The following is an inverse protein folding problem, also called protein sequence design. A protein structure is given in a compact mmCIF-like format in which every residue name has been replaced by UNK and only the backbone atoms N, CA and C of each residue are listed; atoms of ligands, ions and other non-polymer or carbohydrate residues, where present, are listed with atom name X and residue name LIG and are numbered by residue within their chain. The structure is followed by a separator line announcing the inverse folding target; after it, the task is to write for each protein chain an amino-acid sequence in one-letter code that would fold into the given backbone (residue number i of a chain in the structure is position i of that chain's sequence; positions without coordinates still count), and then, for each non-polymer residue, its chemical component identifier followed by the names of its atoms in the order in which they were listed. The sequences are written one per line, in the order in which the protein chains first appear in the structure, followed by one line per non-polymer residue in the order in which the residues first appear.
data_IF_622000417625
#
_entry.id   IF_622000417625
#
_cell.length_a   1.000
_cell.length_b   1.000
_cell.length_c   1.000
_cell.angle_alpha   90.00
_cell.angle_beta   90.00
_cell.angle_gamma   90.00
#
_symmetry.space_group_name_H-M   'P 1'
#
loop_
_entity.id
_entity.type
_entity.pdbx_description
1 polymer ?
#
# COMPACT_ATOMS: atom_id res chain seq x y z
N UNK A 1 10.62 14.60 87.99
CA UNK A 1 10.88 14.68 86.86
C UNK A 1 10.62 13.53 86.39
N UNK A 2 9.38 13.99 85.54
CA UNK A 2 8.64 13.07 84.26
C UNK A 2 8.85 13.60 82.92
N UNK A 3 9.58 12.61 81.94
CA UNK A 3 9.45 12.85 80.96
C UNK A 3 9.00 12.44 79.98
N UNK A 4 8.63 13.09 78.82
CA UNK A 4 6.94 13.12 77.89
C UNK A 4 7.71 12.42 76.51
N UNK A 5 7.23 11.29 76.51
CA UNK A 5 7.77 10.47 75.40
C UNK A 5 6.79 11.00 74.09
N UNK A 6 7.08 11.28 73.12
CA UNK A 6 6.76 12.06 71.41
C UNK A 6 6.75 10.26 70.91
N UNK A 7 5.63 9.72 70.33
CA UNK A 7 4.97 8.80 69.38
C UNK A 7 5.74 9.50 67.66
N UNK A 8 6.27 8.90 66.86
CA UNK A 8 6.43 9.39 65.85
C UNK A 8 5.49 8.92 64.91
N UNK A 9 5.03 10.10 64.01
CA UNK A 9 4.23 10.12 62.97
C UNK A 9 4.36 9.38 61.79
N UNK A 10 3.14 8.24 61.41
CA UNK A 10 3.82 7.56 60.53
C UNK A 10 3.46 8.08 59.23
N UNK A 11 4.10 8.51 57.95
CA UNK A 11 4.27 8.55 56.93
C UNK A 11 3.81 7.56 55.95
N UNK A 12 2.41 7.56 55.50
CA UNK A 12 1.62 6.89 54.22
C UNK A 12 2.52 7.19 52.84
N UNK A 13 3.20 6.03 52.44
CA UNK A 13 3.42 6.63 51.07
C UNK A 13 2.48 6.77 50.17
N UNK A 14 3.13 8.09 49.44
CA UNK A 14 1.96 8.06 48.21
C UNK A 14 2.15 7.69 47.38
N UNK A 15 1.21 6.97 46.86
CA UNK A 15 1.03 6.27 45.19
C UNK A 15 1.67 7.14 43.85
N UNK A 16 3.08 6.37 43.60
CA UNK A 16 3.48 7.44 42.57
C UNK A 16 2.92 6.55 41.37
N UNK A 17 1.82 7.28 41.18
CA UNK A 17 1.24 7.01 39.30
C UNK A 17 2.15 8.07 38.89
N UNK A 18 2.93 7.76 38.40
CA UNK A 18 3.84 8.70 37.32
C UNK A 18 3.57 7.59 36.53
N UNK A 19 3.40 7.38 35.46
CA UNK A 19 3.52 6.78 34.11
C UNK A 19 4.26 7.58 33.64
N UNK A 20 5.73 7.21 33.00
CA UNK A 20 6.72 7.85 32.68
C UNK A 20 6.22 8.13 31.16
N UNK A 21 6.58 9.25 31.02
CA UNK A 21 5.77 10.05 29.36
C UNK A 21 6.02 9.34 28.27
N UNK A 22 7.23 8.44 28.41
CA UNK A 22 7.76 7.79 27.15
C UNK A 22 7.00 6.47 27.06
N UNK A 23 7.06 5.91 28.21
CA UNK A 23 5.81 3.96 28.61
C UNK A 23 4.60 4.88 27.97
N UNK A 24 4.19 5.81 28.11
CA UNK A 24 2.55 6.37 27.52
C UNK A 24 2.42 6.27 25.91
N UNK A 25 4.00 7.46 25.51
CA UNK A 25 4.11 7.08 24.11
C UNK A 25 4.17 6.12 23.31
N UNK A 26 5.10 5.08 23.93
CA UNK A 26 5.45 3.76 23.22
C UNK A 26 3.85 2.94 23.57
N UNK A 27 3.30 2.95 24.02
CA UNK A 27 1.93 2.27 23.95
C UNK A 27 0.89 3.03 23.00
N UNK A 28 1.15 4.68 23.18
CA UNK A 28 0.31 4.50 21.75
C UNK A 28 1.00 4.51 20.73
N UNK A 29 2.01 4.59 20.41
CA UNK A 29 2.80 3.54 19.04
C UNK A 29 2.13 2.68 18.72
N UNK A 30 2.45 1.75 19.57
CA UNK A 30 2.22 -0.11 19.55
C UNK A 30 0.68 0.17 19.59
N UNK A 31 -0.60 0.68 19.99
CA UNK A 31 -1.85 0.88 19.83
C UNK A 31 -1.97 1.67 18.26
N UNK A 32 -1.45 2.26 17.69
CA UNK A 32 -1.70 2.82 16.53
C UNK A 32 -0.98 1.44 15.53
N UNK A 33 0.65 1.07 15.48
CA UNK A 33 0.29 0.29 14.65
C UNK A 33 -0.05 -1.26 14.75
N UNK A 34 -0.73 -1.73 15.44
CA UNK A 34 -1.63 -2.76 15.80
C UNK A 34 -2.45 -1.79 14.99
N UNK A 35 -3.10 -1.54 15.21
CA UNK A 35 -4.49 -0.77 14.63
C UNK A 35 -4.69 -0.32 13.23
N UNK A 36 -3.47 -0.04 12.65
CA UNK A 36 -2.98 0.49 11.33
C UNK A 36 -2.71 -0.62 10.71
N UNK A 37 -2.46 -1.62 10.98
CA UNK A 37 -1.83 -3.17 10.30
C UNK A 37 -2.99 -4.16 10.20
N UNK A 38 -4.49 -3.47 11.00
CA UNK A 38 -5.64 -4.63 10.62
C UNK A 38 -6.81 -4.08 9.52
N UNK A 39 -7.47 -5.25 9.41
CA UNK A 39 -8.36 -5.36 7.85
C UNK A 39 -9.26 -4.33 8.53
N UNK A 40 -9.74 -4.17 9.26
CA UNK A 40 -10.48 -3.32 9.87
C UNK A 40 -10.59 -1.63 9.37
N UNK A 41 -9.10 -1.14 9.71
CA UNK A 41 -8.36 0.36 9.65
C UNK A 41 -8.00 0.85 8.43
N UNK A 42 -7.90 -0.15 7.70
CA UNK A 42 -7.62 -0.83 6.10
C UNK A 42 -8.89 -0.70 5.24
N UNK A 43 -9.81 -1.39 5.58
CA UNK A 43 -11.23 -1.68 5.06
C UNK A 43 -12.09 0.29 5.24
N UNK A 44 -12.04 0.58 6.47
CA UNK A 44 -12.25 2.42 6.68
C UNK A 44 -11.76 3.11 6.06
N UNK A 45 -10.33 2.80 5.40
CA UNK A 45 -9.53 4.10 4.93
C UNK A 45 -9.72 4.02 3.49
N UNK A 46 -9.99 1.93 2.59
CA UNK A 46 -9.41 2.37 2.03
C UNK A 46 -11.08 2.47 1.08
N UNK A 47 -12.38 2.22 1.52
CA UNK A 47 -13.52 2.16 1.21
C UNK A 47 -13.79 3.61 0.24
N UNK A 48 -13.03 4.93 1.42
CA UNK A 48 -13.91 6.19 0.57
C UNK A 48 -12.91 6.28 -0.59
N UNK A 49 -11.44 5.67 -0.69
CA UNK A 49 -10.54 5.71 -1.58
C UNK A 49 -11.22 4.90 -2.92
N UNK A 50 -11.70 3.90 -2.39
CA UNK A 50 -12.29 2.95 -3.66
C UNK A 50 -13.74 3.30 -4.65
N UNK A 51 -14.36 3.83 -3.92
CA UNK A 51 -15.61 4.82 -4.09
C UNK A 51 -14.54 6.27 -4.78
N UNK A 52 -13.60 6.96 -4.52
CA UNK A 52 -13.50 7.73 -5.39
C UNK A 52 -12.88 7.57 -6.86
N UNK A 53 -12.22 6.02 -7.30
CA UNK A 53 -11.61 5.52 -7.88
C UNK A 53 -12.65 5.56 -8.99
N UNK A 54 -13.64 4.55 -8.63
CA UNK A 54 -14.66 3.71 -9.06
C UNK A 54 -15.49 5.45 -10.01
N UNK A 55 -16.02 6.23 -9.10
CA UNK A 55 -16.32 7.47 -9.71
C UNK A 55 -15.38 8.00 -10.52
N UNK A 56 -14.23 8.46 -10.01
CA UNK A 56 -13.61 8.87 -11.19
C UNK A 56 -13.37 8.10 -12.17
N UNK A 57 -13.48 6.32 -12.33
CA UNK A 57 -13.12 5.67 -13.36
C UNK A 57 -14.28 6.05 -14.41
N UNK A 58 -15.79 6.14 -14.02
CA UNK A 58 -16.46 6.52 -14.91
C UNK A 58 -16.89 8.05 -15.47
N UNK A 59 -16.26 8.91 -14.47
CA UNK A 59 -16.46 10.13 -15.00
C UNK A 59 -15.32 10.48 -16.02
N UNK A 60 -13.86 10.21 -15.56
CA UNK A 60 -12.20 10.48 -16.80
C UNK A 60 -12.50 9.68 -17.63
N UNK A 61 -12.55 8.33 -16.91
CA UNK A 61 -12.05 6.91 -17.48
C UNK A 61 -12.63 6.45 -18.92
N UNK A 62 -14.04 6.68 -18.56
CA UNK A 62 -15.46 6.09 -19.95
C UNK A 62 -15.42 7.13 -20.87
N UNK A 63 -14.87 6.74 -22.08
CA UNK A 63 -15.39 7.48 -23.31
C UNK A 63 -16.83 6.78 -23.97
N UNK A 64 -17.62 6.97 -23.47
CA UNK A 64 -18.95 6.77 -24.11
C UNK A 64 -19.06 6.51 -25.34
N UNK A 65 -18.61 7.93 -26.28
CA UNK A 65 -18.43 8.16 -27.54
C UNK A 65 -17.85 6.76 -28.43
N UNK A 66 -16.57 5.99 -27.73
CA UNK A 66 -15.37 5.16 -28.57
C UNK A 66 -15.81 3.50 -27.76
N UNK A 67 -16.45 3.52 -26.73
CA UNK A 67 -17.03 2.73 -26.02
C UNK A 67 -15.93 1.64 -25.39
N UNK A 68 -14.67 2.68 -25.34
CA UNK A 68 -13.17 2.21 -25.10
C UNK A 68 -12.81 3.04 -23.38
N UNK A 69 -13.07 1.68 -22.33
CA UNK A 69 -12.59 2.02 -21.13
C UNK A 69 -11.08 2.20 -20.65
N UNK A 70 -10.33 3.08 -20.34
CA UNK A 70 -9.36 2.66 -19.64
C UNK A 70 -9.08 2.40 -18.37
N UNK A 71 -8.91 1.03 -18.09
CA UNK A 71 -8.66 0.44 -16.61
C UNK A 71 -7.20 0.25 -16.49
N UNK A 72 -7.18 0.34 -14.74
CA UNK A 72 -5.87 -0.64 -14.73
C UNK A 72 -5.74 -1.82 -15.26
N UNK A 73 -4.71 -2.32 -16.11
CA UNK A 73 -4.43 -3.43 -16.13
C UNK A 73 -4.31 -4.85 -15.09
N UNK A 74 -4.34 -4.17 -13.67
CA UNK A 74 -4.15 -5.15 -13.07
C UNK A 74 -6.20 -5.37 -12.25
N UNK A 75 -7.07 -4.45 -12.23
CA UNK A 75 -8.31 -4.25 -12.15
C UNK A 75 -8.80 -5.34 -13.42
N UNK A 76 -8.82 -4.99 -14.56
CA UNK A 76 -8.78 -5.93 -15.65
C UNK A 76 -9.04 -7.47 -15.66
N UNK A 77 -7.38 -7.93 -15.06
CA UNK A 77 -6.68 -9.20 -14.96
C UNK A 77 -7.86 -9.60 -13.88
N UNK A 78 -8.23 -8.85 -12.49
CA UNK A 78 -8.94 -9.77 -11.57
C UNK A 78 -10.61 -9.90 -12.14
N UNK A 79 -10.96 -8.52 -12.87
CA UNK A 79 -12.21 -8.64 -13.57
C UNK A 79 -12.56 -10.28 -14.51
N UNK A 80 -11.39 -10.03 -15.54
CA UNK A 80 -11.31 -11.20 -15.66
C UNK A 80 -11.57 -12.65 -15.81
N UNK A 81 -10.80 -12.56 -14.28
CA UNK A 81 -10.60 -13.53 -13.38
C UNK A 81 -11.95 -13.94 -12.79
N UNK A 82 -12.85 -13.09 -12.22
CA UNK A 82 -13.68 -13.18 -11.23
C UNK A 82 -14.83 -13.65 -12.14
N UNK A 83 -15.04 -13.10 -13.56
CA UNK A 83 -16.18 -13.48 -14.56
C UNK A 83 -15.49 -15.11 -14.94
N UNK A 84 -14.55 -15.76 -15.10
CA UNK A 84 -15.03 -17.31 -15.29
C UNK A 84 -15.81 -17.82 -14.60
N UNK A 85 -15.71 -17.21 -12.98
CA UNK A 85 -17.05 -17.84 -12.06
C UNK A 85 -18.35 -17.27 -12.15
N UNK A 86 -18.76 -16.72 -13.07
CA UNK A 86 -19.79 -16.01 -13.78
C UNK A 86 -20.18 -14.73 -13.04
N UNK A 87 -19.34 -13.98 -12.42
CA UNK A 87 -19.06 -12.98 -12.00
C UNK A 87 -18.74 -11.39 -12.52
N UNK A 88 -19.37 -10.93 -13.47
CA UNK A 88 -19.03 -9.51 -14.29
C UNK A 88 -19.67 -8.49 -13.92
N UNK A 89 -18.91 -7.46 -14.12
CA UNK A 89 -19.77 -6.02 -13.56
C UNK A 89 -18.46 -4.68 -13.08
N UNK A 90 -18.18 -4.01 -13.35
CA UNK A 90 -17.65 -3.16 -12.69
C UNK A 90 -16.91 -2.88 -11.72
N UNK A 91 -18.18 -2.83 -11.02
CA UNK A 91 -17.57 -2.68 -9.09
C UNK A 91 -16.98 -4.42 -8.62
N UNK A 92 -16.99 -5.09 -9.41
CA UNK A 92 -17.06 -6.85 -9.26
C UNK A 92 -15.55 -7.02 -8.15
N UNK A 93 -14.14 -6.53 -8.96
CA UNK A 93 -12.61 -6.42 -8.26
C UNK A 93 -12.53 -5.49 -7.25
N UNK A 94 -13.12 -3.98 -7.04
CA UNK A 94 -13.70 -3.44 -5.94
C UNK A 94 -14.57 -4.36 -4.97
N UNK A 95 -15.54 -4.72 -4.78
CA UNK A 95 -16.32 -5.47 -3.91
C UNK A 95 -15.80 -6.47 -3.28
N UNK A 96 -15.08 -7.61 -4.57
CA UNK A 96 -14.04 -8.62 -4.00
C UNK A 96 -13.06 -8.24 -2.81
N UNK A 97 -12.44 -7.07 -3.18
CA UNK A 97 -11.17 -6.48 -1.96
C UNK A 97 -12.20 -6.43 -0.69
N UNK A 98 -13.14 -5.61 -0.89
CA UNK A 98 -13.67 -5.09 0.63
C UNK A 98 -14.09 -6.09 1.22
N UNK A 99 -15.08 -7.23 0.70
CA UNK A 99 -15.59 -8.08 1.07
C UNK A 99 -14.59 -9.01 1.59
N UNK A 100 -13.32 -9.09 0.86
CA UNK A 100 -12.07 -10.27 1.51
C UNK A 100 -11.33 -9.48 3.02
N UNK A 101 -11.06 -7.94 2.87
CA UNK A 101 -10.91 -7.01 4.36
C UNK A 101 -11.63 -7.22 5.51
N UNK A 102 -13.51 -7.35 5.04
CA UNK A 102 -14.20 -7.74 5.95
C UNK A 102 -14.45 -9.11 6.69
N UNK A 103 -14.05 -10.16 5.58
CA UNK A 103 -14.13 -11.33 5.74
C UNK A 103 -13.11 -12.03 6.94
N UNK A 104 -11.63 -11.04 6.40
CA UNK A 104 -10.39 -11.05 7.64
C UNK A 104 -10.89 -10.38 9.04
N UNK A 105 -11.33 -9.38 8.64
CA UNK A 105 -11.82 -8.86 10.07
C UNK A 105 -12.35 -9.42 10.80
N UNK A 106 -13.99 -10.45 10.14
CA UNK A 106 -14.88 -11.47 10.81
C UNK A 106 -13.83 -12.18 11.76
N UNK A 107 -13.28 -12.77 10.74
CA UNK A 107 -12.30 -13.87 11.43
C UNK A 107 -11.15 -13.56 12.33
N UNK A 108 -10.65 -12.45 12.37
CA UNK A 108 -9.96 -11.87 13.51
C UNK A 108 -10.62 -11.68 14.92
N UNK A 109 -11.82 -11.64 14.84
CA UNK A 109 -12.79 -11.24 16.14
C UNK A 109 -12.31 -9.94 16.67
N UNK A 110 -11.58 -8.91 15.95
CA UNK A 110 -11.72 -7.52 16.10
C UNK A 110 -12.21 -6.86 17.17
N UNK A 111 -12.27 -6.23 17.34
CA UNK A 111 -13.71 -5.17 17.88
C UNK A 111 -14.06 -4.17 16.43
N UNK A 112 -15.12 -3.48 16.44
CA UNK A 112 -15.79 -3.25 15.68
C UNK A 112 -15.57 -1.34 15.77
N UNK A 113 -14.26 -0.92 16.40
CA UNK A 113 -14.20 0.13 16.78
C UNK A 113 -13.11 0.96 16.32
N UNK A 114 -13.78 1.92 15.04
CA UNK A 114 -12.20 2.50 14.22
C UNK A 114 -11.99 3.94 15.10
N UNK A 115 -10.86 4.10 14.99
CA UNK A 115 -10.35 5.39 14.92
C UNK A 115 -9.67 6.55 14.97
N UNK A 116 -10.54 7.29 14.42
CA UNK A 116 -10.86 8.63 13.15
C UNK A 116 -9.30 9.16 13.04
N UNK A 117 -8.47 9.33 14.14
CA UNK A 117 -6.83 9.70 14.43
C UNK A 117 -6.37 9.09 13.58
N UNK A 118 -6.19 8.08 13.59
CA UNK A 118 -5.23 6.59 13.17
C UNK A 118 -5.31 6.53 11.73
N UNK A 119 -6.63 6.70 10.71
CA UNK A 119 -6.94 7.01 9.52
C UNK A 119 -6.52 8.20 9.30
N UNK A 120 -5.80 9.04 9.68
CA UNK A 120 -5.45 10.30 9.44
C UNK A 120 -3.47 10.14 9.77
N UNK A 121 -3.68 9.89 10.48
CA UNK A 121 -1.71 9.21 10.66
C UNK A 121 -1.41 8.30 9.64
N UNK A 122 -2.59 7.34 9.24
CA UNK A 122 -2.10 6.38 8.11
C UNK A 122 -2.20 6.92 6.90
N UNK A 123 -3.00 8.02 6.56
CA UNK A 123 -2.90 8.87 5.11
C UNK A 123 -1.21 10.02 4.84
N UNK A 124 -0.69 10.27 6.84
CA UNK A 124 0.40 10.96 6.82
C UNK A 124 1.48 10.19 6.55
N UNK A 125 1.44 8.83 7.10
CA UNK A 125 2.46 7.92 7.25
C UNK A 125 2.67 7.78 5.83
N UNK A 126 1.64 7.14 4.81
CA UNK A 126 1.72 6.48 3.53
C UNK A 126 2.20 7.57 2.60
N UNK A 127 2.27 8.53 2.86
CA UNK A 127 2.67 10.31 1.91
C UNK A 127 4.33 9.85 2.06
N UNK A 128 4.55 10.08 3.81
CA UNK A 128 6.21 9.65 3.78
C UNK A 128 6.98 8.76 2.87
N UNK A 129 6.14 7.47 3.09
CA UNK A 129 6.08 5.75 2.46
C UNK A 129 6.61 6.04 1.39
N UNK A 130 5.59 7.07 0.53
CA UNK A 130 6.41 7.12 -1.08
C UNK A 130 7.32 7.89 -1.36
N UNK A 131 8.43 8.62 -0.24
CA UNK A 131 9.04 9.50 -0.89
C UNK A 131 10.57 8.68 -1.07
N UNK A 132 11.10 7.81 -0.63
CA UNK A 132 11.98 6.66 -0.82
C UNK A 132 11.79 5.91 -2.27
N UNK A 133 10.86 5.94 -2.88
CA UNK A 133 10.45 5.48 -4.43
C UNK A 133 10.64 6.63 -5.11
N UNK A 134 10.38 8.11 -4.85
CA UNK A 134 10.64 9.43 -5.34
C UNK A 134 11.84 9.29 -5.55
N UNK A 135 12.58 9.65 -4.66
CA UNK A 135 13.96 9.25 -4.49
C UNK A 135 14.87 8.19 -5.65
N UNK A 136 14.31 6.97 -5.32
CA UNK A 136 14.68 6.37 -6.41
C UNK A 136 14.21 6.09 -7.87
N UNK A 137 12.87 6.86 -8.14
CA UNK A 137 12.82 7.02 -9.81
C UNK A 137 13.50 8.26 -10.13
N UNK A 138 13.86 8.83 -9.33
CA UNK A 138 14.68 10.00 -10.11
C UNK A 138 15.93 10.07 -10.08
N UNK A 139 16.75 9.05 -9.13
CA UNK A 139 18.03 8.53 -9.51
C UNK A 139 18.46 7.51 -10.41
N UNK A 140 17.29 6.39 -10.96
CA UNK A 140 17.31 6.02 -12.22
C UNK A 140 16.86 6.27 -13.46
N UNK A 141 16.30 7.90 -13.22
CA UNK A 141 15.95 8.71 -14.39
C UNK A 141 17.53 9.74 -14.55
N UNK A 142 18.27 9.79 -14.20
CA UNK A 142 19.27 10.52 -14.02
C UNK A 142 20.59 9.66 -14.77
N UNK A 143 20.50 8.22 -13.98
CA UNK A 143 21.55 7.60 -14.47
C UNK A 143 21.00 7.09 -16.44
N UNK A 144 19.68 7.05 -16.49
CA UNK A 144 19.29 7.10 -17.66
C UNK A 144 20.11 8.10 -19.09
N UNK A 145 19.45 8.85 -18.86
CA UNK A 145 19.33 10.14 -19.12
C UNK A 145 20.88 10.63 -19.40
N UNK A 146 22.12 10.01 -18.59
CA UNK A 146 23.35 9.93 -18.79
C UNK A 146 23.85 9.18 -20.07
N UNK A 147 23.07 8.25 -20.57
CA UNK A 147 23.13 7.18 -21.16
C UNK A 147 22.41 7.63 -22.91
N UNK A 148 21.74 8.80 -23.21
CA UNK A 148 20.84 9.35 -24.44
C UNK A 148 19.51 9.26 -24.09
N UNK A 149 19.23 10.22 -25.24
CA UNK A 149 17.50 10.77 -24.90
C UNK A 149 16.70 9.50 -25.11
N UNK A 150 16.49 8.70 -24.19
CA UNK A 150 15.06 8.00 -23.98
C UNK A 150 14.84 7.03 -23.20
N UNK A 151 14.68 7.45 -22.08
CA UNK A 151 14.16 6.74 -20.58
C UNK A 151 12.99 7.41 -20.17
N UNK A 152 12.43 7.62 -20.13
CA UNK A 152 10.87 8.44 -19.68
C UNK A 152 10.82 7.64 -18.24
N UNK A 153 11.70 7.23 -17.44
CA UNK A 153 11.35 6.30 -16.42
C UNK A 153 10.46 6.67 -15.62
N UNK A 154 8.97 7.27 -15.75
CA UNK A 154 8.15 7.12 -14.38
C UNK A 154 6.68 6.63 -14.63
N UNK A 155 6.24 5.77 -15.20
CA UNK A 155 4.53 5.35 -15.02
C UNK A 155 4.51 4.58 -16.26
N UNK A 156 4.31 3.63 -15.62
CA UNK A 156 3.71 2.29 -16.66
C UNK A 156 2.75 2.64 -17.74
N UNK A 157 2.02 3.75 -17.88
CA UNK A 157 1.09 4.14 -18.76
C UNK A 157 1.36 5.37 -19.17
N UNK A 158 1.23 5.82 -20.22
CA UNK A 158 1.21 7.08 -20.90
C UNK A 158 0.03 8.31 -20.49
N UNK A 159 0.57 9.37 -19.69
CA UNK A 159 -0.26 10.29 -19.23
C UNK A 159 -0.59 11.31 -20.21
N UNK A 160 -0.09 11.25 -21.37
CA UNK A 160 0.04 12.63 -22.70
C UNK A 160 -1.67 12.49 -23.16
N UNK A 161 -2.33 13.68 -23.07
CA UNK A 161 -3.49 14.32 -23.23
C UNK A 161 -4.27 13.79 -22.46
N UNK A 162 -3.86 13.78 -21.17
CA UNK A 162 -5.33 12.96 -19.95
C UNK A 162 -5.02 14.49 -19.52
N UNK A 163 -6.43 15.00 -18.79
CA UNK A 163 -6.53 15.79 -18.13
C UNK A 163 -6.37 15.49 -16.74
N UNK A 164 -6.17 16.15 -15.59
CA UNK A 164 -5.35 16.16 -14.26
C UNK A 164 -6.34 15.09 -13.57
N UNK A 165 -7.67 15.43 -13.61
CA UNK A 165 -8.59 14.40 -12.97
C UNK A 165 -8.56 12.69 -13.50
N UNK A 166 -8.69 12.64 -14.62
CA UNK A 166 -8.32 11.42 -14.89
C UNK A 166 -6.70 10.32 -14.78
N UNK A 167 -5.62 11.43 -15.05
CA UNK A 167 -4.32 11.18 -14.11
C UNK A 167 -4.29 10.34 -12.12
N UNK A 168 -5.16 11.45 -11.82
CA UNK A 168 -5.14 11.27 -10.47
C UNK A 168 -6.18 9.95 -10.02
N UNK A 169 -7.08 9.56 -11.32
CA UNK A 169 -7.89 8.53 -11.03
C UNK A 169 -7.28 7.49 -11.03
N UNK A 170 -5.97 7.39 -12.23
CA UNK A 170 -5.38 6.14 -12.31
C UNK A 170 -4.13 6.07 -11.63
N UNK A 171 -3.41 6.92 -11.07
CA UNK A 171 -2.52 6.99 -9.76
C UNK A 171 -3.81 5.97 -8.80
N UNK A 172 -4.67 6.57 -8.04
CA UNK A 172 -5.60 5.81 -6.92
C UNK A 172 -5.89 4.42 -7.81
N UNK A 173 -6.12 4.23 -8.81
CA UNK A 173 -6.24 2.73 -9.31
C UNK A 173 -5.24 1.59 -8.90
N UNK A 174 -4.19 2.34 -9.74
CA UNK A 174 -3.03 1.75 -9.31
C UNK A 174 -2.71 1.05 -8.16
N UNK A 175 -2.65 2.15 -6.70
CA UNK A 175 -2.34 1.47 -5.67
C UNK A 175 -3.30 0.81 -5.50
N UNK A 176 -4.96 1.05 -5.33
CA UNK A 176 -5.77 0.16 -5.01
C UNK A 176 -5.59 -1.34 -5.77
N UNK A 177 -5.67 -1.68 -7.17
CA UNK A 177 -5.49 -2.62 -7.78
C UNK A 177 -4.14 -3.62 -7.66
N UNK A 178 -3.11 -2.92 -7.74
CA UNK A 178 -1.68 -3.17 -8.03
C UNK A 178 -1.49 -3.98 -6.53
N UNK A 179 -1.67 -3.63 -5.25
CA UNK A 179 -1.11 -4.00 -4.39
C UNK A 179 -2.60 -5.09 -4.11
N UNK A 180 -3.45 -4.75 -4.15
CA UNK A 180 -4.56 -6.39 -4.16
C UNK A 180 -3.99 -7.44 -4.83
N UNK A 181 -3.33 -7.35 -6.00
CA UNK A 181 -2.83 -8.30 -6.68
C UNK A 181 -1.68 -8.77 -6.34
N UNK A 182 -0.62 -7.98 -6.28
CA UNK A 182 0.77 -8.20 -5.64
C UNK A 182 0.54 -8.58 -4.12
N UNK A 183 0.17 -7.62 -3.78
CA UNK A 183 0.64 -8.16 -1.76
C UNK A 183 -0.59 -8.62 -1.04
N UNK A 184 -1.81 -8.48 -1.45
CA UNK A 184 -3.06 -9.22 -0.64
C UNK A 184 -3.06 -10.87 -1.36
N UNK A 185 -3.09 -10.56 -2.95
CA UNK A 185 -3.45 -12.45 -3.10
C UNK A 185 -1.76 -12.83 -3.10
N UNK A 186 -1.08 -12.28 -3.90
CA UNK A 186 0.29 -12.78 -4.56
C UNK A 186 1.09 -13.21 -3.31
N UNK A 187 1.14 -12.39 -2.22
CA UNK A 187 2.36 -12.34 -1.49
C UNK A 187 1.40 -14.14 -0.23
N UNK A 188 -0.22 -13.79 -0.17
CA UNK A 188 -1.08 -14.65 0.75
C UNK A 188 -0.84 -16.51 -0.40
N UNK A 189 -0.61 -16.24 -1.38
CA UNK A 189 -0.26 -17.34 -2.11
C UNK A 189 1.00 -17.91 -2.30
N UNK A 190 1.67 -17.03 -2.48
CA UNK A 190 3.77 -17.32 -2.12
C UNK A 190 3.56 -18.21 -0.55
N UNK A 191 2.59 -17.56 0.60
CA UNK A 191 3.20 -18.16 1.30
C UNK A 191 2.41 -19.48 1.70
N UNK A 192 0.76 -19.41 1.32
CA UNK A 192 0.63 -20.72 1.30
C UNK A 192 1.80 -21.80 0.44
N UNK A 193 1.75 -21.87 -0.31
CA UNK A 193 2.60 -22.70 -1.26
C UNK A 193 4.23 -22.60 -0.36
N UNK A 194 4.48 -21.73 0.01
CA UNK A 194 6.38 -21.58 0.75
C UNK A 194 5.71 -21.66 2.21
N UNK A 195 4.93 -21.76 3.13
CA UNK A 195 5.13 -22.11 4.32
C UNK A 195 4.04 -23.73 4.63
N UNK A 196 3.10 -23.69 4.08
CA UNK A 196 2.03 -24.12 4.09
C UNK A 196 2.16 -25.72 3.22
N UNK A 197 2.71 -25.74 2.10
CA UNK A 197 3.17 -26.82 1.11
C UNK A 197 4.09 -27.12 1.24
N UNK A 198 5.13 -26.49 1.18
CA UNK A 198 6.80 -26.20 1.27
C UNK A 198 7.25 -26.69 2.48
N UNK A 199 6.54 -26.43 3.66
CA UNK A 199 6.86 -26.28 4.95
C UNK A 199 8.42 -25.40 4.99
N UNK A 200 8.47 -24.16 3.84
CA UNK A 200 9.61 -23.15 4.81
C UNK A 200 9.48 -22.60 5.93
N UNK A 201 10.26 -22.31 6.98
CA UNK A 201 10.50 -21.60 8.12
C UNK A 201 9.80 -20.00 7.64
N UNK A 202 9.08 -19.36 8.70
CA UNK A 202 9.07 -18.13 8.41
C UNK A 202 10.01 -16.84 7.85
N UNK A 203 11.27 -17.30 8.08
CA UNK A 203 12.22 -15.87 7.74
C UNK A 203 12.58 -16.50 5.89
N UNK A 204 12.34 -17.49 5.22
CA UNK A 204 12.10 -18.50 3.94
C UNK A 204 11.22 -18.24 3.12
N UNK A 205 9.86 -18.10 4.31
CA UNK A 205 8.36 -17.69 3.45
C UNK A 205 8.20 -16.51 3.05
N UNK A 206 8.96 -15.83 4.03
CA UNK A 206 8.31 -14.10 3.80
C UNK A 206 9.50 -13.77 2.98
N UNK A 207 10.35 -14.53 2.71
CA UNK A 207 11.49 -13.77 1.92
C UNK A 207 11.11 -14.49 0.54
N UNK A 208 10.73 -15.43 0.40
CA UNK A 208 10.12 -15.84 -0.85
C UNK A 208 8.83 -15.23 -1.37
N UNK A 209 7.67 -14.81 -0.39
CA UNK A 209 6.67 -14.33 -0.90
C UNK A 209 7.63 -12.52 -1.68
N UNK A 210 8.40 -11.98 -0.77
CA UNK A 210 8.94 -10.89 -1.06
C UNK A 210 9.35 -10.59 -2.51
N UNK A 211 10.43 -11.54 -2.86
CA UNK A 211 11.37 -11.88 -4.14
C UNK A 211 10.04 -12.30 -5.22
N UNK A 212 9.45 -12.95 -5.09
CA UNK A 212 8.47 -13.64 -5.93
C UNK A 212 7.45 -12.67 -6.95
N UNK A 213 6.88 -12.03 -5.37
CA UNK A 213 5.95 -10.90 -5.55
C UNK A 213 6.79 -9.65 -6.13
N UNK A 214 8.17 -9.02 -6.21
CA UNK A 214 8.44 -8.15 -6.73
C UNK A 214 8.54 -8.89 -8.45
N UNK A 215 9.60 -9.40 -8.65
CA UNK A 215 9.88 -10.04 -9.87
C UNK A 215 8.51 -9.96 -10.70
N UNK A 216 7.34 -10.67 -9.86
CA UNK A 216 6.11 -10.42 -10.81
C UNK A 216 5.53 -9.26 -11.22
N UNK A 217 5.80 -8.19 -10.23
CA UNK A 217 5.85 -6.71 -10.27
C UNK A 217 6.64 -6.48 -11.39
N UNK A 218 7.70 -6.64 -11.54
CA UNK A 218 8.28 -5.98 -12.04
C UNK A 218 7.97 -6.52 -13.95
N UNK A 219 7.60 -7.92 -13.96
CA UNK A 219 7.38 -8.33 -15.28
C UNK A 219 6.04 -7.57 -15.49
N UNK A 220 5.51 -7.43 -14.77
CA UNK A 220 3.72 -6.74 -15.33
C UNK A 220 3.98 -5.34 -15.76
N UNK A 221 4.96 -4.68 -15.09
CA UNK A 221 5.70 -3.34 -15.73
C UNK A 221 6.33 -3.13 -17.41
N UNK A 222 6.16 -1.85 -18.42
CA UNK A 222 6.50 -2.42 -19.79
C UNK A 222 8.39 -2.18 -19.26
N UNK A 223 8.57 -3.10 -19.36
CA UNK A 223 10.38 -3.28 -18.80
C UNK A 223 10.10 -4.17 -20.28
N UNK A 224 10.01 -3.58 -21.13
CA UNK A 224 10.59 -4.48 -22.29
C UNK A 224 10.36 -3.76 -23.92
N UNK A 225 11.15 -3.52 -24.29
CA UNK A 225 11.09 -2.45 -25.88
C UNK A 225 10.25 -3.30 -26.62
N UNK A 226 9.78 -2.62 -27.76
CA UNK A 226 9.03 -3.02 -29.03
C UNK A 226 9.57 -4.42 -29.62
N UNK A 227 11.19 -4.41 -29.96
CA UNK A 227 11.67 -5.30 -30.47
C UNK A 227 12.24 -6.97 -28.91
N UNK A 228 11.85 -6.27 -27.85
CA UNK A 228 11.74 -7.32 -27.19
C UNK A 228 13.49 -7.23 -26.36
N UNK A 229 13.74 -6.49 -26.31
CA UNK A 229 15.22 -6.22 -25.33
C UNK A 229 14.39 -5.54 -23.61
N UNK A 230 14.81 -5.99 -22.70
CA UNK A 230 14.55 -5.77 -21.49
C UNK A 230 15.54 -3.93 -21.69
N UNK A 231 14.33 -3.10 -20.75
CA UNK A 231 15.23 -1.95 -20.24
C UNK A 231 15.43 -2.25 -18.68
N UNK A 232 16.98 -2.55 -18.73
CA UNK A 232 17.10 -2.66 -17.44
C UNK A 232 17.23 -1.70 -16.03
N UNK A 233 16.93 -0.04 -16.51
CA UNK A 233 16.32 0.86 -15.85
C UNK A 233 15.45 0.55 -14.94
N UNK A 234 14.20 0.13 -15.87
CA UNK A 234 12.98 -0.05 -15.69
C UNK A 234 12.57 -1.14 -15.04
N UNK A 235 13.35 -1.81 -15.29
CA UNK A 235 13.41 -3.61 -14.78
C UNK A 235 13.96 -3.76 -12.98
N UNK A 236 15.25 -2.91 -12.95
CA UNK A 236 15.60 -3.00 -11.74
C UNK A 236 15.03 -2.40 -10.83
N UNK A 237 14.40 -0.61 -11.32
CA UNK A 237 13.64 0.07 -10.84
C UNK A 237 12.32 -0.72 -9.82
N UNK A 238 11.77 -1.52 -10.84
CA UNK A 238 10.48 -2.19 -10.51
C UNK A 238 10.32 -3.59 -9.69
N UNK A 239 11.91 -4.01 -9.69
CA UNK A 239 11.83 -5.55 -8.63
C UNK A 239 12.56 -4.41 -7.31
N UNK A 240 12.87 -3.52 -7.19
CA UNK A 240 13.07 -2.56 -5.84
C UNK A 240 12.02 -2.00 -5.58
N UNK A 241 10.99 -1.35 -6.17
CA UNK A 241 9.85 -1.17 -5.92
C UNK A 241 8.81 -2.08 -5.63
N UNK A 242 8.81 -3.32 -6.79
CA UNK A 242 8.34 -4.35 -6.04
C UNK A 242 8.46 -4.57 -4.33
N UNK A 243 9.95 -5.01 -3.91
CA UNK A 243 10.47 -5.69 -2.97
C UNK A 243 9.67 -4.46 -2.00
N UNK A 244 10.38 -3.17 -2.20
CA UNK A 244 9.88 -2.17 -1.23
C UNK A 244 8.55 -2.39 -1.00
N UNK A 245 7.57 -2.44 -1.52
CA UNK A 245 6.16 -2.38 -1.30
C UNK A 245 5.88 -3.82 -0.42
N UNK A 246 6.30 -4.88 -0.83
CA UNK A 246 6.17 -6.21 0.07
C UNK A 246 6.56 -6.07 1.14
N UNK A 247 8.09 -5.54 1.67
CA UNK A 247 8.10 -5.34 2.79
C UNK A 247 7.43 -4.22 3.42
N UNK A 248 7.16 -3.40 3.06
CA UNK A 248 6.11 -2.02 3.38
C UNK A 248 4.63 -2.77 4.11
N UNK A 249 4.07 -3.58 3.00
CA UNK A 249 3.09 -4.74 3.34
C UNK A 249 3.21 -5.68 4.81
N UNK A 250 4.45 -6.09 4.49
CA UNK A 250 4.78 -7.07 6.09
C UNK A 250 4.43 -6.13 7.09
N UNK A 251 4.86 -5.32 7.13
CA UNK A 251 5.43 -4.52 8.28
C UNK A 251 4.31 -3.53 8.89
N UNK A 252 3.43 -3.15 7.40
CA UNK A 252 2.39 -1.71 7.93
C UNK A 252 1.08 -2.29 8.02
N UNK A 253 0.71 -3.45 6.87
CA UNK A 253 -0.27 -3.92 6.18
C UNK A 253 -0.84 -3.26 4.97
N UNK A 254 -2.11 -3.49 4.76
CA UNK A 254 -2.92 -3.03 3.22
C UNK A 254 -3.29 -2.10 2.96
N UNK A 255 -3.44 -0.75 4.22
CA UNK A 255 -4.28 0.01 3.36
C UNK A 255 -3.12 1.42 3.52
N UNK A 256 -1.92 1.02 4.78
CA UNK A 256 -0.69 1.84 4.56
C UNK A 256 0.09 1.49 2.88
N UNK A 257 0.69 0.03 2.33
CA UNK A 257 1.00 0.12 1.30
C UNK A 257 0.46 0.72 0.12
N UNK A 258 -1.18 0.59 0.11
CA UNK A 258 -1.90 1.09 -1.18
C UNK A 258 -2.08 2.20 -1.22
N UNK A 259 -2.09 3.28 -0.12
CA UNK A 259 -1.84 4.68 -0.18
C UNK A 259 -0.51 5.28 -0.32
N UNK A 260 0.45 4.49 0.00
CA UNK A 260 1.48 5.04 -0.22
C UNK A 260 2.30 4.93 -1.42
N UNK A 261 1.85 3.44 -2.51
CA UNK A 261 2.09 3.45 -3.84
C UNK A 261 0.88 5.05 -4.89
N UNK A 262 -0.22 4.82 -4.03
CA UNK A 262 -0.74 5.63 -4.89
C UNK A 262 -0.63 7.29 -4.57
N UNK A 263 0.35 7.08 -3.33
CA UNK A 263 1.03 8.82 -3.39
C UNK A 263 1.91 8.99 -4.35
N UNK A 264 3.07 7.52 -4.34
CA UNK A 264 3.61 8.01 -5.06
C UNK A 264 3.61 8.18 -6.60
N UNK A 265 2.51 7.68 -7.08
CA UNK A 265 2.13 7.91 -8.47
C UNK A 265 1.76 9.64 -8.51
N UNK A 266 1.02 9.90 -7.58
CA UNK A 266 0.33 11.37 -7.27
C UNK A 266 1.65 12.43 -7.17
N UNK A 267 2.54 12.14 -6.49
CA UNK A 267 3.66 13.12 -6.17
C UNK A 267 4.73 12.87 -7.34
N UNK A 268 4.76 11.95 -8.40
CA UNK A 268 6.06 11.56 -9.41
C UNK A 268 4.89 12.36 -10.55
N UNK A 269 3.23 12.32 -10.58
CA UNK A 269 2.42 13.32 -11.79
C UNK A 269 2.58 14.56 -11.44
N UNK A 270 2.91 15.19 -10.35
CA UNK A 270 2.92 17.04 -9.30
C UNK A 270 4.42 17.36 -9.66
N UNK A 271 5.39 16.56 -9.46
CA UNK A 271 6.34 16.80 -8.94
C UNK A 271 7.48 16.50 -10.61
N UNK A 272 7.43 15.24 -10.81
CA UNK A 272 8.54 15.12 -11.89
C UNK A 272 8.40 15.89 -13.00
N UNK A 273 7.01 15.87 -13.34
CA UNK A 273 6.49 16.25 -14.34
C UNK A 273 7.02 17.80 -14.69
N UNK A 274 7.36 18.67 -14.04
CA UNK A 274 7.06 19.85 -14.31
C UNK A 274 8.76 20.04 -13.80
N UNK A 275 10.08 18.86 -13.58
CA UNK A 275 10.98 19.58 -14.08
C UNK A 275 11.49 18.79 -14.90
N UNK A 276 11.03 18.16 -15.95
CA UNK A 276 11.40 17.90 -17.18
C UNK A 276 10.87 18.81 -18.03
#
# INVERSE_FOLDING_TARGET
MAAARTKPRSSRPVPRTAVRPAAAVRRLADDYWSLSAGPLHALALLTPAVLLYEIGAIVFLTQYASGTQRTIFAEKLLGDFLNVFGLAGLLVPALAMLTMLLIQHVLRRDPWTVKPPVLLVMVLESACWALPLLVASAIVQRIADGAGPAATLAQGQSFEGLGLGARLTISLGAGIYEELLFRLIGVALVSIVAGDLLQLDKRLTAAAAVVLTALAFAFYHPVWTSDGALVWGSFVFYVLAGAYFAGLYLHRGFGVVVLAHAAYDVLVLVLLQRLA
#
